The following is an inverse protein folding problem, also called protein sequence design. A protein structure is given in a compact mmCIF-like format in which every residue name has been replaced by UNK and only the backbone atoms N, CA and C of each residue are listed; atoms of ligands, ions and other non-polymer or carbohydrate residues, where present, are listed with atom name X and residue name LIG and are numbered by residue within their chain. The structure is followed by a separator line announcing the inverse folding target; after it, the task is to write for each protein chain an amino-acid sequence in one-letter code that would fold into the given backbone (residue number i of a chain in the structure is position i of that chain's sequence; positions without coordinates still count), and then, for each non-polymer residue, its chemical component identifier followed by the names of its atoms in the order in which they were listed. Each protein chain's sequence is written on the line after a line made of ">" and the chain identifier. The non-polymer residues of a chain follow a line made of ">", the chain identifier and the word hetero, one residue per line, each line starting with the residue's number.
data_IF_807618392367
#
_entry.id   IF_807618392367
#
_cell.length_a   1.000
_cell.length_b   1.000
_cell.length_c   1.000
_cell.angle_alpha   90.00
_cell.angle_beta   90.00
_cell.angle_gamma   90.00
#
_symmetry.space_group_name_H-M   'P 1'
#
loop_
_entity.id
_entity.type
_entity.pdbx_description
1 polymer ?
#
# COMPACT_ATOMS: atom_id res chain seq x y z
N UNK A 1 14.81 -35.74 2.16
CA UNK A 1 14.61 -34.09 1.48
C UNK A 1 13.95 -33.46 1.49
N UNK A 2 13.42 -32.50 2.66
CA UNK A 2 12.78 -31.84 2.68
C UNK A 2 13.07 -30.33 1.43
N UNK A 3 11.85 -30.58 0.47
CA UNK A 3 12.38 -29.04 -0.80
C UNK A 3 12.33 -28.11 0.26
N UNK A 4 13.26 -26.71 0.63
CA UNK A 4 13.24 -25.90 0.21
C UNK A 4 12.37 -24.88 -0.47
N UNK A 5 10.70 -24.72 0.29
CA UNK A 5 10.20 -24.14 -0.32
C UNK A 5 10.24 -22.83 -0.89
N UNK A 6 10.42 -22.13 -1.48
CA UNK A 6 11.06 -20.74 -1.98
C UNK A 6 9.22 -20.11 -2.05
N UNK A 7 8.94 -19.56 -1.13
CA UNK A 7 7.82 -18.83 -1.34
C UNK A 7 7.96 -17.24 -1.96
N UNK A 8 7.39 -17.51 -3.40
CA UNK A 8 7.96 -16.66 -4.24
C UNK A 8 6.51 -15.91 -4.25
N UNK A 9 7.27 -14.69 -4.60
CA UNK A 9 5.86 -13.78 -4.49
C UNK A 9 4.63 -13.61 -4.81
N UNK A 10 3.14 -13.57 -5.28
CA UNK A 10 2.18 -13.92 -5.80
C UNK A 10 2.37 -13.14 -7.17
N UNK A 11 2.95 -11.94 -7.01
CA UNK A 11 2.78 -10.93 -8.49
C UNK A 11 4.39 -10.17 -8.20
N UNK A 12 5.08 -10.17 -9.42
CA UNK A 12 6.16 -9.58 -9.44
C UNK A 12 6.49 -8.20 -10.17
N UNK A 13 6.94 -7.28 -9.44
CA UNK A 13 6.99 -5.75 -9.60
C UNK A 13 8.52 -5.54 -9.94
N UNK A 14 8.61 -4.71 -10.78
CA UNK A 14 10.22 -4.36 -11.35
C UNK A 14 10.64 -2.99 -9.89
N UNK A 15 12.05 -2.24 -9.99
CA UNK A 15 12.20 -1.55 -9.01
C UNK A 15 11.90 -0.35 -9.22
N UNK A 16 10.64 -0.13 -10.27
CA UNK A 16 9.77 1.14 -10.94
C UNK A 16 8.52 0.88 -10.72
N UNK A 17 7.76 -0.08 -10.01
CA UNK A 17 6.82 -1.04 -9.35
C UNK A 17 5.85 -1.20 -10.50
N UNK A 18 6.46 -1.37 -11.67
CA UNK A 18 5.62 -2.14 -13.14
C UNK A 18 5.56 -4.01 -12.97
N UNK A 19 4.07 -4.30 -12.57
CA UNK A 19 4.29 -5.86 -12.68
C UNK A 19 4.98 -6.67 -13.88
N UNK A 20 5.48 -7.51 -13.74
CA UNK A 20 6.24 -8.54 -14.64
C UNK A 20 5.06 -9.48 -15.21
N UNK A 21 5.54 -9.97 -16.63
CA UNK A 21 5.03 -11.80 -16.34
C UNK A 21 4.93 -12.79 -15.44
N UNK A 22 4.18 -13.03 -15.31
CA UNK A 22 4.11 -14.19 -14.15
C UNK A 22 5.35 -15.36 -14.33
N UNK A 23 6.09 -15.56 -13.65
CA UNK A 23 6.71 -16.91 -13.52
C UNK A 23 6.04 -18.15 -13.79
N UNK A 24 6.46 -19.55 -13.66
CA UNK A 24 5.71 -20.96 -13.62
C UNK A 24 5.50 -21.42 -12.64
N UNK A 25 6.17 -20.57 -11.30
CA UNK A 25 6.01 -20.89 -10.30
C UNK A 25 4.19 -20.18 -9.46
N UNK A 26 4.49 -19.01 -10.09
CA UNK A 26 3.55 -18.35 -9.99
C UNK A 26 2.14 -19.07 -10.24
N UNK A 27 2.66 -19.21 -11.91
CA UNK A 27 1.64 -19.79 -12.68
C UNK A 27 0.81 -21.12 -11.91
N UNK A 28 1.40 -21.97 -10.90
CA UNK A 28 0.76 -22.80 -9.72
C UNK A 28 -0.24 -22.52 -9.07
N UNK A 29 -0.25 -20.95 -8.83
CA UNK A 29 -1.04 -20.31 -8.27
C UNK A 29 -2.73 -20.34 -9.43
N UNK A 30 -3.60 -21.10 -8.62
CA UNK A 30 -5.07 -21.30 -9.88
C UNK A 30 -5.64 -19.70 -10.58
N UNK A 31 -5.82 -18.63 -9.20
CA UNK A 31 -6.37 -17.54 -9.54
C UNK A 31 -5.42 -16.59 -10.26
N UNK A 32 -3.82 -16.63 -10.55
CA UNK A 32 -3.08 -16.28 -10.94
C UNK A 32 -2.64 -16.77 -12.31
N UNK A 33 -3.17 -18.60 -12.65
CA UNK A 33 -3.07 -18.64 -13.58
C UNK A 33 -4.54 -17.99 -14.60
N UNK A 34 -5.40 -18.15 -14.04
CA UNK A 34 -6.79 -17.41 -14.43
C UNK A 34 -6.50 -16.48 -15.01
N UNK A 35 -6.33 -15.12 -13.65
CA UNK A 35 -5.97 -13.80 -14.68
C UNK A 35 -4.80 -13.93 -15.54
N UNK A 36 -4.06 -14.94 -15.91
CA UNK A 36 -3.36 -14.14 -16.74
C UNK A 36 -3.72 -15.39 -18.07
N UNK A 37 -4.51 -16.30 -18.06
CA UNK A 37 -5.28 -16.69 -19.39
C UNK A 37 -6.70 -16.38 -19.62
N UNK A 38 -7.26 -15.25 -18.67
CA UNK A 38 -8.24 -14.87 -19.22
C UNK A 38 -7.76 -13.20 -20.32
N UNK A 39 -7.07 -13.00 -20.24
CA UNK A 39 -5.98 -12.08 -20.77
C UNK A 39 -6.05 -12.34 -22.47
N UNK A 40 -6.16 -12.68 -23.52
CA UNK A 40 -6.36 -12.35 -24.86
C UNK A 40 -5.52 -11.89 -25.61
N UNK A 41 -4.61 -10.42 -24.88
CA UNK A 41 -4.21 -9.37 -25.52
C UNK A 41 -2.51 -9.75 -25.87
N UNK A 42 -1.97 -9.76 -27.41
CA UNK A 42 -1.00 -9.78 -27.75
C UNK A 42 0.40 -10.25 -26.23
N UNK A 43 0.42 -8.85 -25.90
CA UNK A 43 1.25 -8.16 -24.92
C UNK A 43 0.72 -8.16 -23.18
N UNK A 44 -0.31 -8.82 -23.28
CA UNK A 44 -0.78 -9.33 -21.97
C UNK A 44 -0.97 -7.80 -20.97
N UNK A 45 -1.18 -6.57 -22.13
CA UNK A 45 -1.50 -5.58 -21.54
C UNK A 45 -2.51 -5.54 -19.90
N UNK A 46 -3.80 -6.61 -20.10
CA UNK A 46 -4.93 -6.49 -19.20
C UNK A 46 -4.49 -6.95 -18.06
N UNK A 47 -3.72 -8.16 -17.91
CA UNK A 47 -3.03 -8.54 -17.24
C UNK A 47 -2.07 -7.64 -16.66
N UNK A 48 -0.58 -7.24 -16.47
CA UNK A 48 -0.13 -6.38 -16.29
C UNK A 48 -0.98 -5.06 -15.91
N UNK A 49 -2.19 -4.72 -16.24
CA UNK A 49 -2.91 -3.39 -15.92
C UNK A 49 -3.41 -3.67 -14.32
N UNK A 50 -4.33 -5.35 -14.45
CA UNK A 50 -4.91 -5.66 -13.07
C UNK A 50 -3.73 -5.78 -12.10
N UNK A 51 -2.85 -6.58 -12.58
CA UNK A 51 -1.48 -6.74 -11.41
C UNK A 51 -1.13 -5.60 -10.80
N UNK A 52 -1.13 -4.73 -11.53
CA UNK A 52 -0.58 -3.54 -11.04
C UNK A 52 -1.56 -2.43 -9.94
N UNK A 53 -3.42 -3.33 -10.17
CA UNK A 53 -4.27 -2.89 -9.23
C UNK A 53 -3.94 -3.74 -7.98
N UNK A 54 -3.38 -4.96 -8.72
CA UNK A 54 -3.46 -6.11 -7.13
C UNK A 54 -2.33 -5.41 -6.41
N UNK A 55 -1.11 -4.96 -6.66
CA UNK A 55 -0.25 -4.42 -6.34
C UNK A 55 -0.32 -2.75 -5.39
N UNK A 56 -0.96 -2.12 -6.18
CA UNK A 56 -1.06 -0.61 -5.49
C UNK A 56 -2.39 -1.39 -4.22
N UNK A 57 -3.55 -1.94 -4.36
CA UNK A 57 -4.17 -2.20 -3.31
C UNK A 57 -3.97 -2.79 -2.41
N UNK A 58 -3.15 -3.79 -2.62
CA UNK A 58 -2.63 -5.20 -1.79
C UNK A 58 -1.24 -5.05 -1.49
N UNK A 59 0.01 -4.17 -1.54
CA UNK A 59 0.90 -4.26 -1.01
C UNK A 59 1.13 -3.05 -0.35
N UNK A 60 1.63 -3.59 0.94
CA UNK A 60 1.87 -2.25 1.67
C UNK A 60 2.79 -1.02 1.47
N UNK A 61 3.45 -1.68 0.57
CA UNK A 61 5.06 -0.65 -0.08
C UNK A 61 4.41 -0.52 -1.01
N UNK A 62 3.04 -0.58 -1.55
CA UNK A 62 2.95 0.33 -2.75
C UNK A 62 3.16 1.98 -2.85
N UNK A 63 3.04 2.73 -3.78
CA UNK A 63 3.45 3.81 -3.23
C UNK A 63 1.90 4.38 -3.29
N UNK A 64 0.80 3.68 -3.29
CA UNK A 64 -0.68 4.82 -2.96
C UNK A 64 -1.03 4.06 -0.97
N UNK A 65 -0.37 2.96 -0.68
CA UNK A 65 -0.21 3.06 0.66
C UNK A 65 0.90 3.26 1.31
N UNK A 66 1.52 3.93 1.18
CA UNK A 66 2.97 4.38 1.24
C UNK A 66 2.27 6.24 1.64
N UNK A 67 1.33 6.46 0.73
CA UNK A 67 1.15 8.02 0.81
C UNK A 67 0.08 7.96 2.30
N UNK A 68 -0.70 6.98 2.67
CA UNK A 68 -2.10 6.62 3.47
C UNK A 68 -3.18 6.58 2.52
N UNK A 69 -3.61 6.42 1.63
CA UNK A 69 -4.32 6.95 0.49
C UNK A 69 -5.43 5.72 0.94
N UNK A 70 -6.75 5.50 1.01
CA UNK A 70 -8.18 5.25 1.15
C UNK A 70 -7.84 4.17 -0.19
N UNK A 71 -8.65 2.73 -0.29
CA UNK A 71 -8.43 1.98 -1.19
C UNK A 71 -9.47 2.24 -2.59
N UNK A 72 -9.98 3.18 -2.08
CA UNK A 72 -11.01 3.95 -3.46
C UNK A 72 -9.62 5.10 -3.95
N UNK A 73 -9.10 6.20 -3.14
CA UNK A 73 -7.92 6.75 -3.95
C UNK A 73 -6.65 5.77 -3.95
N UNK A 74 -6.58 4.71 -3.98
CA UNK A 74 -5.45 3.96 -4.12
C UNK A 74 -6.06 3.47 -5.72
N UNK A 75 -7.16 2.70 -5.54
CA UNK A 75 -7.90 2.32 -7.22
C UNK A 75 -7.61 3.36 -8.10
N UNK A 76 -8.10 4.83 -7.93
CA UNK A 76 -7.89 6.02 -9.01
C UNK A 76 -6.70 5.86 -9.31
N UNK A 77 -5.42 5.78 -8.20
CA UNK A 77 -4.05 5.99 -8.63
C UNK A 77 -3.87 5.10 -9.55
N UNK A 78 -4.30 3.40 -9.43
CA UNK A 78 -3.67 2.16 -10.40
C UNK A 78 -4.30 2.93 -11.56
N UNK A 79 -5.77 3.25 -11.50
CA UNK A 79 -6.70 3.48 -13.29
C UNK A 79 -5.51 4.41 -13.82
N UNK A 80 -5.22 5.45 -13.34
CA UNK A 80 -4.36 6.69 -13.84
C UNK A 80 -2.94 6.04 -14.07
N UNK A 81 -2.72 5.12 -13.31
CA UNK A 81 -1.06 4.64 -13.82
C UNK A 81 -1.01 3.48 -15.12
N UNK A 82 -2.10 2.67 -15.06
CA UNK A 82 -2.07 2.00 -15.40
C UNK A 82 -2.97 1.91 -17.22
N UNK A 83 -3.25 3.09 -16.92
CA UNK A 83 -4.07 3.65 -18.24
C UNK A 83 -5.93 2.61 -18.37
N UNK A 84 -6.18 2.57 -17.24
CA UNK A 84 -7.53 1.54 -16.86
C UNK A 84 -8.71 2.58 -17.13
N UNK A 85 -10.05 1.95 -18.05
CA UNK A 85 -10.65 3.29 -17.87
C UNK A 85 -11.28 3.08 -16.58
N UNK A 86 -11.93 4.54 -16.94
CA UNK A 86 -12.03 5.63 -15.65
C UNK A 86 -12.89 4.70 -14.79
N UNK A 87 -14.44 4.21 -15.08
CA UNK A 87 -14.67 3.25 -14.81
C UNK A 87 -14.54 1.50 -14.38
N UNK A 88 -13.33 1.28 -14.42
CA UNK A 88 -13.26 0.07 -13.77
C UNK A 88 -13.07 -0.20 -12.44
N UNK A 89 -13.76 -1.10 -12.31
CA UNK A 89 -14.03 -1.89 -11.03
C UNK A 89 -13.71 -3.16 -10.73
N UNK A 90 -12.21 -3.42 -9.77
CA UNK A 90 -11.60 -4.95 -9.68
C UNK A 90 -12.77 -6.06 -9.53
N UNK A 91 -12.71 -6.94 -10.45
CA UNK A 91 -13.90 -8.13 -10.44
C UNK A 91 -13.69 -8.85 -9.28
N UNK A 92 -14.73 -9.90 -9.16
CA UNK A 92 -14.41 -10.89 -7.66
C UNK A 92 -13.00 -11.54 -7.95
N UNK A 93 -12.67 -11.80 -8.89
CA UNK A 93 -11.14 -12.51 -9.39
C UNK A 93 -9.97 -11.59 -8.76
N UNK A 94 -9.70 -10.37 -9.00
CA UNK A 94 -9.46 -9.64 -9.23
C UNK A 94 -9.18 -8.78 -7.55
N UNK A 95 -10.27 -9.13 -6.65
CA UNK A 95 -10.23 -8.19 -5.61
C UNK A 95 -9.70 -10.08 -4.52
N UNK A 96 -10.69 -10.76 -5.27
CA UNK A 96 -9.54 -12.54 -4.07
C UNK A 96 -7.94 -12.14 -4.42
N UNK A 97 -7.54 -11.50 -5.72
CA UNK A 97 -6.14 -11.34 -5.64
C UNK A 97 -5.34 -10.60 -4.59
N UNK A 98 -6.32 -9.51 -4.33
CA UNK A 98 -5.39 -8.37 -3.83
C UNK A 98 -5.87 -8.37 -2.06
N UNK A 99 -6.57 -9.37 -1.76
CA UNK A 99 -6.71 -10.13 -0.55
C UNK A 99 -5.83 -10.87 0.02
N UNK A 100 -5.34 -12.08 -1.09
CA UNK A 100 -4.57 -13.05 -0.84
C UNK A 100 -2.92 -12.71 -1.28
N UNK A 101 -2.84 -11.25 -1.83
CA UNK A 101 -1.38 -10.60 -2.01
C UNK A 101 -1.18 -10.04 -0.56
N UNK A 102 -2.00 -9.37 -0.06
CA UNK A 102 -2.21 -8.51 1.11
C UNK A 102 -1.95 -9.52 2.04
N UNK A 103 -2.02 -10.40 2.26
CA UNK A 103 -2.01 -11.13 3.33
C UNK A 103 -0.69 -12.08 3.39
N UNK A 104 0.02 -12.42 1.85
CA UNK A 104 1.66 -12.04 1.92
C UNK A 104 2.20 -11.49 1.93
N UNK A 105 1.95 -10.24 1.93
CA UNK A 105 2.95 -9.15 1.91
C UNK A 105 2.84 -8.29 3.62
N UNK A 106 2.02 -8.53 4.18
CA UNK A 106 2.16 -8.00 5.40
C UNK A 106 2.36 -8.73 6.81
N UNK A 107 3.32 -8.11 7.04
CA UNK A 107 3.59 -8.49 8.68
C UNK A 107 2.76 -7.62 10.00
N UNK A 108 3.16 -8.11 11.17
CA UNK A 108 2.90 -6.64 11.94
C UNK A 108 3.18 -5.32 12.15
N UNK A 109 4.50 -5.34 11.73
CA UNK A 109 5.02 -3.73 11.54
C UNK A 109 4.23 -3.40 10.37
N UNK A 110 3.99 -4.17 9.52
CA UNK A 110 3.79 -3.30 8.33
C UNK A 110 2.27 -3.34 8.46
N UNK A 111 0.72 -3.33 9.07
CA UNK A 111 0.07 -3.47 10.01
C UNK A 111 0.56 -1.68 10.52
N UNK A 112 0.91 -1.97 11.29
CA UNK A 112 1.50 -0.77 12.20
C UNK A 112 1.63 0.30 11.36
N UNK A 113 2.43 0.21 10.22
CA UNK A 113 3.18 1.50 9.41
C UNK A 113 1.90 1.78 8.34
N UNK A 114 0.80 0.74 8.03
CA UNK A 114 -0.32 1.55 7.25
C UNK A 114 -1.29 2.62 8.12
N UNK A 115 -1.36 1.67 9.25
CA UNK A 115 -2.54 2.68 10.61
C UNK A 115 -1.86 3.70 10.35
N UNK A 116 -0.59 4.46 10.81
CA UNK A 116 0.31 5.45 10.78
C UNK A 116 0.26 6.28 9.96
N UNK A 117 0.30 5.68 8.52
CA UNK A 117 0.20 6.38 7.22
C UNK A 117 -1.15 7.09 7.07
N UNK A 118 -2.15 6.53 7.11
CA UNK A 118 -3.70 6.67 6.79
C UNK A 118 -4.21 7.40 8.07
N UNK A 119 -3.34 7.39 9.35
CA UNK A 119 -3.85 8.12 10.31
C UNK A 119 -3.37 9.94 9.85
N UNK A 120 -2.27 9.89 9.53
CA UNK A 120 -1.50 11.26 9.08
C UNK A 120 -2.07 11.90 8.20
N UNK A 121 -2.53 10.84 6.95
CA UNK A 121 -3.37 11.18 5.88
C UNK A 121 -4.68 11.95 5.93
N UNK A 122 -5.09 11.58 6.84
CA UNK A 122 -6.59 11.85 7.79
C UNK A 122 -6.71 13.01 8.28
N UNK A 123 -5.40 13.24 9.47
CA UNK A 123 -5.00 14.78 9.89
C UNK A 123 -4.95 15.72 9.05
N UNK A 124 -4.14 14.93 7.64
CA UNK A 124 -3.80 16.46 7.27
C UNK A 124 -4.86 16.79 5.99
N UNK A 125 -5.79 16.15 5.37
CA UNK A 125 -7.10 15.97 5.06
C UNK A 125 -8.46 17.02 5.90
N UNK A 126 -7.83 16.69 7.16
CA UNK A 126 -9.02 17.68 8.14
C UNK A 126 -8.36 18.75 8.55
N UNK A 127 -6.95 19.07 8.18
CA UNK A 127 -6.26 20.43 8.28
C UNK A 127 -6.81 21.18 7.28
N UNK A 128 -6.54 20.95 6.07
CA UNK A 128 -7.07 21.37 5.03
C UNK A 128 -8.08 21.66 4.86
N UNK A 129 -9.69 20.96 4.97
CA UNK A 129 -10.76 21.51 5.23
C UNK A 129 -11.08 22.20 6.32
N UNK A 130 -10.46 22.43 7.38
CA UNK A 130 -10.69 22.94 8.34
C UNK A 130 -10.47 24.55 8.42
N UNK A 131 -9.24 24.72 7.34
CA UNK A 131 -8.22 25.72 7.04
C UNK A 131 -9.02 26.33 5.79
N UNK A 132 -9.95 25.84 4.69
CA UNK A 132 -10.37 26.19 3.54
C UNK A 132 -11.77 26.64 4.68
N UNK A 133 -12.55 25.86 5.59
CA UNK A 133 -13.57 26.69 6.27
C UNK A 133 -13.52 28.28 6.96
N UNK A 134 -12.28 27.75 7.65
CA UNK A 134 -11.46 29.23 7.95
C UNK A 134 -11.44 30.23 7.10
N UNK A 135 -10.92 30.56 6.05
CA UNK A 135 -10.93 31.45 4.94
C UNK A 135 -11.90 31.79 4.72
N UNK A 136 -12.87 30.78 3.95
CA UNK A 136 -14.57 31.79 3.78
C UNK A 136 -15.15 31.76 5.05
N UNK A 137 -15.02 31.57 6.03
CA UNK A 137 -15.76 32.74 7.20
C UNK A 137 -14.90 33.95 7.13
N UNK A 138 -13.53 33.78 7.58
CA UNK A 138 -12.93 35.32 7.67
C UNK A 138 -12.88 36.20 5.92
N UNK A 139 -13.21 35.52 5.14
CA UNK A 139 -13.81 36.28 3.62
C UNK A 139 -14.48 36.98 3.48
N UNK A 140 -16.20 36.80 4.68
CA UNK A 140 -17.31 37.66 4.60
C UNK A 140 -17.74 38.44 5.83
N UNK A 141 -18.58 39.11 6.10
CA UNK A 141 -19.11 40.06 7.34
C UNK A 141 -19.33 39.18 8.62
N UNK A 142 -17.78 39.43 9.23
CA UNK A 142 -18.16 38.50 10.76
C UNK A 142 -19.29 39.34 11.38
N UNK A 143 -19.96 38.19 12.07
CA UNK A 143 -21.09 38.06 13.12
C UNK A 143 -20.27 37.81 14.27
N UNK A 144 -20.79 38.17 15.39
CA UNK A 144 -20.37 38.31 16.78
C UNK A 144 -20.06 36.73 17.31
N UNK A 145 -21.64 35.45 16.68
CA UNK A 145 -21.37 33.87 16.67
C UNK A 145 -20.36 33.39 15.73
N UNK A 146 -19.76 34.20 14.18
CA UNK A 146 -18.79 33.60 14.10
C UNK A 146 -17.37 33.85 14.39
N UNK A 147 -17.32 34.66 15.46
CA UNK A 147 -15.79 34.52 16.20
C UNK A 147 -15.35 33.33 17.05
N UNK A 148 -16.67 33.00 17.94
CA UNK A 148 -16.78 31.88 18.76
C UNK A 148 -16.21 30.40 17.81
N UNK A 149 -16.93 30.18 16.60
CA UNK A 149 -16.85 29.64 15.82
C UNK A 149 -14.68 29.53 15.23
N UNK A 150 -14.89 30.53 15.06
CA UNK A 150 -13.22 30.82 13.79
C UNK A 150 -12.20 30.25 15.10
N UNK A 151 -12.89 30.65 16.37
CA UNK A 151 -11.67 30.59 17.53
C UNK A 151 -11.49 29.05 18.11
N UNK A 152 -12.68 28.19 18.25
CA UNK A 152 -12.80 26.55 18.02
C UNK A 152 -11.94 26.03 16.76
N UNK A 153 -11.83 26.87 15.70
CA UNK A 153 -11.46 25.54 14.57
C UNK A 153 -10.20 25.85 14.42
N UNK A 154 -9.94 27.13 14.85
CA UNK A 154 -8.12 27.31 15.36
C UNK A 154 -7.71 26.74 16.14
N UNK A 155 -8.36 26.53 17.34
CA UNK A 155 -7.68 25.55 18.29
C UNK A 155 -7.55 23.49 17.45
N UNK A 156 -8.87 24.05 16.57
CA UNK A 156 -8.72 21.99 16.32
C UNK A 156 -7.87 21.76 15.63
N UNK A 157 -7.48 23.14 14.65
CA UNK A 157 -6.46 22.84 13.46
C UNK A 157 -5.02 22.44 14.35
N UNK A 158 -4.67 23.65 15.53
CA UNK A 158 -3.50 23.94 16.59
C UNK A 158 -3.04 22.33 17.28
N UNK A 159 -4.56 21.85 17.48
CA UNK A 159 -4.53 21.02 17.93
C UNK A 159 -3.81 19.75 16.89
N UNK A 160 -4.22 19.64 15.74
CA UNK A 160 -3.85 19.01 14.90
C UNK A 160 -2.42 19.02 14.55
N UNK A 161 -2.46 19.86 14.46
CA UNK A 161 -0.34 20.19 14.10
C UNK A 161 -0.08 19.87 14.78
N UNK A 162 -0.25 20.05 16.66
CA UNK A 162 0.76 19.61 17.10
C UNK A 162 1.07 17.75 17.74
N UNK A 163 -0.04 17.04 16.88
CA UNK A 163 -0.07 15.93 16.49
C UNK A 163 0.64 15.14 15.59
N UNK A 164 1.32 15.73 14.61
CA UNK A 164 1.80 15.48 13.61
C UNK A 164 3.27 15.02 13.91
N UNK A 165 4.35 15.89 14.58
CA UNK A 165 5.51 15.76 15.21
C UNK A 165 5.37 14.13 15.54
N UNK A 166 4.58 13.58 16.73
CA UNK A 166 4.28 12.60 17.14
C UNK A 166 3.80 10.84 16.65
N UNK A 167 3.15 11.51 15.68
CA UNK A 167 2.98 10.77 14.22
C UNK A 167 3.98 10.51 13.41
N UNK A 168 4.59 11.50 13.36
CA UNK A 168 6.15 11.08 12.05
C UNK A 168 6.77 10.35 13.19
N UNK A 169 7.30 10.83 14.06
CA UNK A 169 8.21 9.83 15.00
C UNK A 169 7.80 8.43 15.06
N UNK A 170 6.59 8.28 15.14
CA UNK A 170 5.73 6.85 15.35
C UNK A 170 5.82 6.09 13.81
N UNK A 171 5.98 6.79 13.16
CA UNK A 171 6.12 6.35 11.23
C UNK A 171 7.45 6.29 11.50
N UNK A 172 8.84 6.44 11.92
CA UNK A 172 10.06 6.06 11.74
C UNK A 172 10.33 5.33 12.51
N UNK A 173 9.79 4.72 13.56
CA UNK A 173 9.80 3.89 14.21
C UNK A 173 9.32 2.47 13.77
N UNK A 174 8.19 2.73 12.91
CA UNK A 174 7.30 1.35 12.46
C UNK A 174 8.27 1.43 10.91
N UNK A 175 9.00 2.29 9.96
CA UNK A 175 9.59 1.97 9.30
C UNK A 175 10.80 1.20 9.55
N UNK A 176 11.15 1.51 10.64
CA UNK A 176 12.71 0.39 11.26
C UNK A 176 12.06 -0.63 11.72
N UNK A 177 11.40 -0.98 12.63
CA UNK A 177 10.71 -2.48 12.69
C UNK A 177 10.45 -3.38 11.55
N UNK A 178 9.94 -2.68 10.61
CA UNK A 178 9.52 -3.59 9.47
C UNK A 178 11.13 -3.69 8.48
N UNK A 179 11.60 -2.67 8.21
CA UNK A 179 13.22 -3.16 8.09
C UNK A 179 14.01 -4.30 8.68
N UNK A 180 13.79 -4.32 9.77
CA UNK A 180 14.43 -5.24 10.75
C UNK A 180 14.06 -6.49 10.84
N UNK A 181 12.64 -6.86 10.79
CA UNK A 181 11.93 -8.21 10.30
C UNK A 181 12.44 -8.82 8.67
N UNK A 182 12.85 -7.33 7.74
CA UNK A 182 12.78 -8.27 6.32
C UNK A 182 14.71 -8.70 6.87
N UNK A 183 15.14 -7.63 7.22
CA UNK A 183 16.52 -8.14 7.52
C UNK A 183 16.82 -9.41 8.07
N UNK A 184 15.47 -9.90 9.15
CA UNK A 184 15.22 -10.96 9.82
C UNK A 184 15.04 -12.03 9.07
N UNK A 185 14.18 -11.98 8.04
CA UNK A 185 13.68 -13.07 7.08
C UNK A 185 14.86 -13.59 5.90
N UNK A 186 15.21 -12.22 5.34
CA UNK A 186 16.22 -12.60 4.73
C UNK A 186 17.72 -13.05 5.45
N UNK A 187 18.22 -12.76 6.65
CA UNK A 187 19.17 -14.03 7.30
C UNK A 187 18.63 -15.32 7.56
N UNK A 188 17.58 -15.28 7.78
CA UNK A 188 16.60 -16.78 7.79
C UNK A 188 17.13 -17.67 6.53
N UNK A 189 16.55 -17.07 5.68
CA UNK A 189 16.75 -17.47 4.04
C UNK A 189 17.85 -17.77 3.97
N UNK A 190 18.99 -16.83 4.12
CA UNK A 190 20.40 -16.78 3.60
C UNK A 190 21.10 -18.26 4.79
N UNK A 191 21.45 -18.15 5.52
CA UNK A 191 20.98 -19.59 6.41
C UNK A 191 20.75 -20.89 5.91
N UNK A 192 19.48 -21.15 5.35
CA UNK A 192 18.71 -21.77 4.65
C UNK A 192 20.02 -22.57 3.36
N UNK A 193 19.99 -21.82 3.05
CA UNK A 193 20.87 -21.89 1.58
C UNK A 193 22.20 -21.83 2.13
N UNK A 194 23.11 -21.72 2.87
CA UNK A 194 24.12 -21.95 3.19
C UNK A 194 24.25 -23.50 3.69
N UNK A 195 23.56 -23.97 4.77
CA UNK A 195 23.39 -24.87 4.85
C UNK A 195 23.00 -26.46 4.27
N UNK A 196 22.50 -25.69 2.89
CA UNK A 196 22.37 -27.36 1.99
C UNK A 196 23.56 -27.34 0.82
N UNK A 197 24.64 -25.85 0.84
CA UNK A 197 25.66 -26.09 0.12
C UNK A 197 26.34 -27.02 0.91
N UNK A 198 26.77 -26.87 2.16
CA UNK A 198 27.82 -27.48 3.50
C UNK A 198 27.53 -28.79 3.43
N UNK A 199 26.06 -29.38 2.93
CA UNK A 199 25.69 -31.47 3.08
C UNK A 199 26.03 -31.89 1.70
N UNK A 200 27.12 -31.39 0.83
CA UNK A 200 27.51 -31.88 -0.68
C UNK A 200 28.78 -32.54 -0.39
N UNK A 201 29.91 -31.69 0.31
CA UNK A 201 31.16 -31.46 0.62
C UNK A 201 31.16 -33.14 1.85
N UNK A 202 31.03 -33.85 2.04
CA UNK A 202 30.60 -34.76 2.90
C UNK A 202 30.33 -36.50 2.04
#
# INVERSE_FOLDING_TARGET
>A
MAANVVIEKMITVDDTGMPKAPTIRQLQDKDVALLWQRDTTKDKRNYIAEAGVIYYLGDPKSPAKQQGLSDAESLKMAIDNFNLPKDYTPDSLVRKLIDKYYIQNITEAGVALEALQKSIHLVSIAAVRINEQLNRKLSGALADEDITSILTMMDAVSKRITEIPALTKALGTAYENLRNEEEEQLARGGKQILSSMDADEG
#
